data_IF_061464199567
#
_entry.id   IF_061464199567
#
_cell.length_a   1.000
_cell.length_b   1.000
_cell.length_c   1.000
_cell.angle_alpha   90.00
_cell.angle_beta   90.00
_cell.angle_gamma   90.00
#
_symmetry.space_group_name_H-M   'P 1'
#
loop_
_entity.id
_entity.type
_entity.pdbx_description
1 polymer ?
#
# COMPACT_ATOMS: atom_id res chain seq x y z
N UNK A 1 -5.02 17.12 4.07
CA UNK A 1 -3.99 16.64 2.86
C UNK A 1 -2.89 16.60 3.17
N UNK A 2 -2.34 15.64 2.68
CA UNK A 2 -0.90 15.45 2.12
C UNK A 2 -0.55 15.56 0.85
N UNK A 3 0.04 15.86 0.31
CA UNK A 3 1.12 15.98 -1.25
C UNK A 3 2.46 15.80 -1.11
N UNK A 4 3.07 14.55 -1.42
CA UNK A 4 4.26 14.32 -2.08
C UNK A 4 4.33 13.59 -3.56
N UNK A 5 4.86 14.45 -4.41
CA UNK A 5 4.76 14.03 -6.05
C UNK A 5 3.82 14.39 -6.67
N UNK A 6 3.07 13.36 -6.75
CA UNK A 6 1.96 13.03 -8.09
C UNK A 6 1.03 12.66 -6.73
N UNK A 7 1.79 11.76 -5.80
CA UNK A 7 0.53 11.20 -4.49
C UNK A 7 -0.19 12.04 -3.48
N UNK A 8 -1.42 11.98 -3.88
CA UNK A 8 -1.85 12.80 -2.61
C UNK A 8 -2.97 11.83 -2.12
N UNK A 9 -2.70 12.26 -0.47
CA UNK A 9 -3.46 11.20 0.26
C UNK A 9 -4.31 12.43 1.47
N UNK A 10 -5.39 11.87 1.42
CA UNK A 10 -6.52 12.39 2.50
C UNK A 10 -6.91 11.24 3.75
N UNK A 11 -6.91 12.07 5.03
CA UNK A 11 -7.43 11.37 5.86
C UNK A 11 -7.74 12.22 7.10
N UNK A 12 -9.00 11.55 7.88
CA UNK A 12 -9.32 12.75 8.32
C UNK A 12 -9.75 11.51 9.96
N UNK A 13 -8.62 11.94 10.80
CA UNK A 13 -9.16 11.42 12.27
C UNK A 13 -10.63 12.57 12.95
N UNK A 14 -11.34 11.35 13.82
CA UNK A 14 -12.29 11.82 14.63
C UNK A 14 -12.42 10.69 15.93
N UNK A 15 -13.39 11.60 16.37
CA UNK A 15 -13.60 11.05 17.75
C UNK A 15 -14.82 10.15 17.57
N UNK A 16 -15.52 9.72 18.81
CA UNK A 16 -16.78 8.63 18.67
C UNK A 16 -17.90 9.61 18.29
N UNK A 17 -18.28 10.80 18.70
CA UNK A 17 -19.24 11.74 18.05
C UNK A 17 -18.81 12.94 17.09
N UNK A 18 -17.50 12.46 16.45
CA UNK A 18 -17.82 13.51 15.11
C UNK A 18 -17.37 12.59 13.66
N UNK A 19 -17.52 11.53 13.92
CA UNK A 19 -17.62 10.23 12.71
C UNK A 19 -18.63 11.14 11.34
N UNK A 20 -19.65 11.60 11.61
CA UNK A 20 -21.03 11.40 10.83
C UNK A 20 -20.30 12.89 9.95
N UNK A 21 -19.86 13.93 10.71
CA UNK A 21 -19.39 15.11 9.98
C UNK A 21 -18.28 15.35 9.63
N UNK A 22 -17.65 14.52 9.93
CA UNK A 22 -15.59 14.44 9.58
C UNK A 22 -16.08 13.30 7.88
N UNK A 23 -16.65 12.22 8.09
CA UNK A 23 -17.12 11.74 7.07
C UNK A 23 -17.95 12.14 5.86
N UNK A 24 -18.93 13.03 6.01
CA UNK A 24 -19.27 14.22 5.06
C UNK A 24 -18.40 14.96 4.71
N UNK A 25 -17.36 15.40 5.16
CA UNK A 25 -16.42 17.02 4.77
C UNK A 25 -15.35 15.87 4.08
N UNK A 26 -15.05 14.52 4.29
CA UNK A 26 -14.38 13.62 3.74
C UNK A 26 -14.81 13.63 2.46
N UNK A 27 -16.02 13.35 1.77
CA UNK A 27 -16.89 12.76 1.10
C UNK A 27 -16.64 14.30 0.03
N UNK A 28 -16.91 15.64 0.69
CA UNK A 28 -17.18 16.89 -0.01
C UNK A 28 -15.70 17.13 -0.41
N UNK A 29 -14.64 17.51 0.26
CA UNK A 29 -13.27 16.97 -0.15
C UNK A 29 -12.64 16.17 -1.40
N UNK A 30 -12.99 15.06 -1.40
CA UNK A 30 -13.20 14.10 -2.54
C UNK A 30 -13.96 14.73 -3.93
N UNK A 31 -15.13 15.21 -3.73
CA UNK A 31 -15.73 15.57 -4.86
C UNK A 31 -14.91 17.24 -5.41
N UNK A 32 -14.38 17.80 -4.31
CA UNK A 32 -14.04 19.20 -4.74
C UNK A 32 -12.51 18.67 -5.40
N UNK A 33 -11.71 17.72 -4.71
CA UNK A 33 -10.48 17.26 -5.21
C UNK A 33 -10.68 16.58 -7.01
N UNK A 34 -12.01 16.32 -6.90
CA UNK A 34 -12.85 15.55 -8.14
C UNK A 34 -12.55 16.38 -9.83
N UNK A 35 -13.46 17.73 -8.94
CA UNK A 35 -13.68 19.27 -9.52
C UNK A 35 -12.33 19.72 -10.01
N UNK A 36 -11.28 19.73 -9.49
CA UNK A 36 -10.24 20.43 -9.73
C UNK A 36 -9.33 19.58 -10.30
N UNK A 37 -9.54 17.90 -10.14
CA UNK A 37 -8.44 17.45 -11.30
C UNK A 37 -9.08 17.52 -12.66
N UNK A 38 -10.18 17.28 -12.98
CA UNK A 38 -11.18 17.81 -14.37
C UNK A 38 -10.90 19.27 -14.42
N UNK A 39 -10.93 20.35 -13.77
CA UNK A 39 -10.75 21.25 -14.58
C UNK A 39 -9.38 21.54 -14.82
N UNK A 40 -8.06 20.90 -14.02
CA UNK A 40 -7.00 21.14 -14.74
C UNK A 40 -6.52 19.56 -16.06
N UNK A 41 -7.41 19.15 -16.19
CA UNK A 41 -7.28 17.93 -17.24
C UNK A 41 -6.80 16.68 -16.66
N UNK A 42 -6.30 16.98 -15.50
CA UNK A 42 -5.61 15.86 -15.10
C UNK A 42 -6.04 14.38 -15.23
N UNK A 43 -5.04 13.19 -15.57
CA UNK A 43 -5.12 12.19 -15.85
C UNK A 43 -5.17 11.78 -14.54
N UNK A 44 -6.75 10.64 -13.98
CA UNK A 44 -6.86 9.79 -12.77
C UNK A 44 -6.42 8.53 -13.00
N UNK A 45 -5.73 7.91 -12.11
CA UNK A 45 -5.81 5.63 -12.61
C UNK A 45 -6.92 5.37 -11.48
N UNK A 46 -8.19 5.03 -11.36
CA UNK A 46 -9.15 4.67 -11.11
C UNK A 46 -8.66 3.54 -10.30
N UNK A 47 -7.94 2.42 -11.04
CA UNK A 47 -7.61 1.25 -10.55
C UNK A 47 -6.42 1.53 -9.03
N UNK A 48 -5.76 2.83 -9.00
CA UNK A 48 -4.93 2.82 -7.60
C UNK A 48 -5.63 3.56 -6.99
N UNK A 49 -7.08 4.28 -6.96
CA UNK A 49 -7.60 5.11 -6.11
C UNK A 49 -8.17 3.70 -5.06
N UNK A 50 -7.62 4.27 -3.60
CA UNK A 50 -8.08 3.41 -2.49
C UNK A 50 -8.65 3.67 -1.80
N UNK A 51 -9.05 3.41 -1.00
CA UNK A 51 -9.69 3.86 0.90
C UNK A 51 -9.60 2.95 1.70
N UNK A 52 -8.34 2.71 3.00
CA UNK A 52 -8.61 2.40 4.01
C UNK A 52 -9.04 2.64 4.96
N UNK A 53 -9.63 1.96 5.57
CA UNK A 53 -10.46 2.23 6.83
C UNK A 53 -9.46 1.99 7.59
N UNK A 54 -9.20 2.67 8.87
CA UNK A 54 -8.17 2.32 9.89
C UNK A 54 -8.79 2.80 11.54
N UNK A 55 -8.40 2.08 12.33
CA UNK A 55 -9.02 2.54 13.67
C UNK A 55 -10.14 1.41 14.19
N UNK A 56 -10.12 1.25 15.40
CA UNK A 56 -11.26 0.46 16.18
C UNK A 56 -12.66 1.08 16.06
N UNK A 57 -13.68 0.50 15.75
CA UNK A 57 -14.90 0.98 15.60
C UNK A 57 -15.41 1.81 14.72
N UNK A 58 -14.24 1.92 13.38
CA UNK A 58 -14.64 2.25 12.27
C UNK A 58 -15.89 1.93 11.37
N UNK A 59 -16.92 2.99 11.35
CA UNK A 59 -18.39 2.46 10.43
C UNK A 59 -17.65 1.61 8.77
N UNK A 60 -17.09 2.14 8.26
CA UNK A 60 -16.39 1.50 7.18
C UNK A 60 -17.26 2.14 5.92
N UNK A 61 -17.40 3.41 6.09
CA UNK A 61 -18.64 4.56 4.94
C UNK A 61 -17.90 4.33 4.00
N UNK A 62 -18.45 3.59 2.89
CA UNK A 62 -18.14 4.21 1.49
C UNK A 62 -17.82 5.43 1.22
N UNK A 63 -16.67 5.41 0.34
CA UNK A 63 -16.86 6.82 -0.23
C UNK A 63 -16.54 6.68 -2.20
N UNK A 64 -16.98 8.00 -2.89
CA UNK A 64 -17.66 7.85 -3.96
C UNK A 64 -16.70 8.93 -4.87
N UNK A 65 -16.60 8.89 -5.65
CA UNK A 65 -15.48 9.84 -6.30
C UNK A 65 -16.51 10.97 -7.58
N UNK A 66 -17.81 10.23 -7.62
CA UNK A 66 -19.11 10.89 -8.63
C UNK A 66 -19.86 10.52 -7.94
N UNK A 67 -21.48 10.18 -8.40
CA UNK A 67 -22.84 10.01 -7.64
C UNK A 67 -22.70 8.47 -8.98
N UNK A 68 -21.87 7.93 -9.36
CA UNK A 68 -21.77 6.89 -10.03
C UNK A 68 -21.05 5.49 -9.67
N UNK A 69 -19.54 6.48 -9.45
CA UNK A 69 -18.04 6.03 -9.06
C UNK A 69 -17.75 5.83 -7.79
N UNK A 70 -17.82 4.50 -7.28
CA UNK A 70 -17.22 3.89 -5.69
C UNK A 70 -15.76 4.06 -6.26
N UNK A 71 -15.12 4.76 -4.64
CA UNK A 71 -13.69 3.98 -4.66
C UNK A 71 -13.62 2.87 -3.97
N UNK A 72 -12.41 1.87 -4.73
CA UNK A 72 -12.62 0.63 -3.44
C UNK A 72 -11.73 0.49 -2.19
N UNK A 73 -12.28 -0.22 -1.66
CA UNK A 73 -11.63 -0.32 -0.55
C UNK A 73 -10.31 -1.33 -0.44
N UNK A 74 -9.41 -0.80 0.62
CA UNK A 74 -8.05 -2.26 0.33
C UNK A 74 -8.10 -2.21 1.99
N UNK A 75 -7.22 -3.53 2.24
CA UNK A 75 -7.04 -3.95 3.68
C UNK A 75 -5.61 -3.73 3.28
N UNK A 76 -4.58 -3.65 2.40
CA UNK A 76 -2.81 -3.76 2.28
C UNK A 76 -3.12 -2.91 1.06
N UNK A 77 -2.14 -2.15 1.71
CA UNK A 77 -1.39 -1.20 0.48
C UNK A 77 0.21 -0.86 0.98
N UNK A 78 0.60 -0.74 -0.21
CA UNK A 78 2.07 -0.11 -0.10
C UNK A 78 2.33 1.60 -0.38
N UNK A 79 3.11 1.86 0.41
CA UNK A 79 3.10 3.01 0.57
C UNK A 79 4.81 3.87 0.99
N UNK A 80 5.16 4.82 0.38
CA UNK A 80 6.51 4.85 0.71
C UNK A 80 8.00 3.52 0.59
N UNK A 81 7.05 2.57 -0.46
CA UNK A 81 8.09 1.18 -0.02
C UNK A 81 8.19 0.19 1.36
N UNK A 82 6.88 0.81 2.07
CA UNK A 82 6.39 0.18 3.36
C UNK A 82 5.44 -0.35 2.52
N UNK A 83 4.90 -1.95 3.26
CA UNK A 83 3.55 -2.45 3.34
C UNK A 83 2.72 -2.60 4.80
N UNK A 84 1.68 -1.93 4.64
CA UNK A 84 0.76 -2.50 5.89
C UNK A 84 -0.60 -2.90 6.06
N UNK A 85 -1.33 -3.54 6.71
CA UNK A 85 -2.82 -3.29 6.86
C UNK A 85 -3.21 -2.40 7.17
N UNK A 86 -5.38 -2.62 6.89
CA UNK A 86 -5.84 -2.15 7.75
C UNK A 86 -5.70 -1.89 9.57
N UNK A 87 -5.21 -2.89 10.12
CA UNK A 87 -5.07 -2.76 11.04
C UNK A 87 -3.79 -2.21 11.74
N UNK A 88 -2.53 -1.80 10.99
CA UNK A 88 -1.29 -0.86 10.74
C UNK A 88 -0.48 -2.39 10.95
N UNK A 89 -0.74 -3.11 10.70
CA UNK A 89 0.50 -4.34 10.79
C UNK A 89 1.28 -4.27 9.88
N UNK A 90 2.65 -4.30 10.03
CA UNK A 90 3.78 -4.39 8.91
C UNK A 90 4.02 -5.85 9.46
N UNK A 91 3.78 -7.10 9.73
CA UNK A 91 4.16 -8.35 9.78
C UNK A 91 4.60 -8.73 8.25
N UNK A 92 3.65 -8.15 7.26
CA UNK A 92 3.57 -9.29 6.06
C UNK A 92 4.54 -8.35 5.17
N UNK A 93 5.29 -7.11 5.71
CA UNK A 93 6.26 -6.49 5.13
C UNK A 93 7.83 -7.10 5.85
N UNK A 94 7.74 -6.93 7.42
CA UNK A 94 8.82 -7.74 7.47
C UNK A 94 9.31 -9.03 7.12
N UNK A 95 8.21 -9.84 7.03
CA UNK A 95 8.29 -11.33 6.66
C UNK A 95 9.06 -11.28 4.86
N UNK A 96 8.63 -10.24 4.36
CA UNK A 96 9.04 -10.05 2.85
C UNK A 96 10.49 -9.84 3.19
N UNK A 97 10.95 -8.99 4.03
CA UNK A 97 12.47 -8.19 4.03
C UNK A 97 13.32 -9.77 4.61
N UNK A 98 12.51 -10.36 5.28
CA UNK A 98 13.35 -11.52 5.86
C UNK A 98 13.74 -12.85 5.01
N UNK A 99 12.64 -12.74 4.14
CA UNK A 99 12.66 -13.80 3.40
C UNK A 99 14.14 -12.97 2.08
N UNK A 100 14.02 -12.32 1.47
CA UNK A 100 14.82 -11.37 0.87
C UNK A 100 15.98 -11.67 1.38
N UNK A 101 16.28 -11.32 2.72
CA UNK A 101 17.67 -11.49 3.33
C UNK A 101 17.95 -12.97 3.38
N UNK A 102 17.09 -13.70 3.82
CA UNK A 102 17.95 -15.61 4.19
C UNK A 102 18.06 -15.88 2.61
N UNK A 103 17.43 -15.60 2.04
CA UNK A 103 18.05 -16.03 0.16
C UNK A 103 19.02 -15.06 -0.28
N UNK A 104 19.40 -13.96 0.05
CA UNK A 104 20.77 -12.99 -0.09
C UNK A 104 21.97 -13.91 0.87
N UNK A 105 21.50 -14.10 1.50
CA UNK A 105 22.34 -14.77 2.99
C UNK A 105 22.95 -16.17 2.63
N UNK A 106 22.04 -16.95 2.04
CA UNK A 106 21.90 -18.04 1.76
C UNK A 106 21.70 -18.85 2.48
N UNK A 107 21.06 -18.85 4.01
CA UNK A 107 20.96 -19.28 4.91
C UNK A 107 20.39 -20.20 4.84
N UNK A 108 18.95 -20.14 3.58
CA UNK A 108 18.32 -21.47 3.57
C UNK A 108 18.78 -22.48 2.48
N UNK A 109 19.15 -22.16 1.53
CA UNK A 109 20.42 -23.18 0.80
C UNK A 109 21.33 -23.86 1.63
N UNK A 110 22.19 -22.77 2.34
CA UNK A 110 23.24 -24.14 3.29
C UNK A 110 22.49 -24.66 3.88
N UNK A 111 21.53 -24.66 4.94
CA UNK A 111 20.34 -25.40 5.21
C UNK A 111 19.70 -26.60 4.93
N UNK A 112 19.45 -26.55 3.54
CA UNK A 112 18.66 -27.76 2.38
C UNK A 112 20.08 -28.38 2.17
N UNK A 113 21.44 -27.91 2.03
CA UNK A 113 22.62 -28.79 1.45
C UNK A 113 22.99 -29.64 2.57
N UNK A 114 22.59 -28.91 4.35
CA UNK A 114 23.17 -30.03 5.17
C UNK A 114 22.42 -31.11 5.28
N UNK A 115 20.78 -30.58 5.09
CA UNK A 115 20.12 -32.40 5.31
C UNK A 115 19.80 -33.02 4.04
N UNK A 116 20.41 -32.79 2.88
CA UNK A 116 20.27 -33.48 1.51
C UNK A 116 21.36 -33.35 0.94
N UNK A 117 22.08 -34.81 0.21
CA UNK A 117 23.07 -34.67 -0.55
C UNK A 117 22.73 -34.25 -2.18
N UNK A 118 22.84 -33.38 -1.82
CA UNK A 118 23.07 -32.32 -3.82
C UNK A 118 24.46 -32.74 -4.37
N UNK A 119 24.13 -32.48 -5.55
CA UNK A 119 25.46 -32.27 -6.23
C UNK A 119 25.51 -30.92 -6.51
N UNK A 120 26.45 -29.99 -6.36
CA UNK A 120 26.74 -28.61 -6.31
C UNK A 120 27.14 -28.52 -7.77
N UNK A 121 26.45 -27.98 -8.79
CA UNK A 121 26.89 -27.37 -9.91
C UNK A 121 27.29 -25.91 -9.88
N UNK A 122 28.64 -25.99 -10.08
CA UNK A 122 29.14 -24.23 -9.50
C UNK A 122 29.55 -23.68 -10.82
N UNK A 123 28.50 -22.57 -11.42
CA UNK A 123 28.91 -21.91 -12.66
C UNK A 123 29.47 -20.74 -12.73
N UNK A 124 31.13 -20.19 -12.30
CA UNK A 124 31.40 -19.35 -12.69
C UNK A 124 30.60 -18.10 -13.47
N UNK A 125 30.57 -16.70 -13.28
CA UNK A 125 29.82 -15.78 -14.16
C UNK A 125 31.20 -15.09 -14.77
N UNK A 126 31.59 -15.25 -15.89
CA UNK A 126 32.71 -14.40 -16.42
C UNK A 126 32.33 -13.05 -16.38
N UNK A 127 33.09 -12.60 -16.02
CA UNK A 127 32.47 -11.12 -15.99
C UNK A 127 34.06 -10.50 -17.54
N UNK A 128 33.75 -10.23 -18.71
CA UNK A 128 34.69 -9.48 -19.39
C UNK A 128 34.32 -8.46 -19.19
N UNK A 129 35.77 -7.74 -18.67
CA UNK A 129 35.62 -6.50 -18.61
C UNK A 129 35.57 -5.73 -19.69
N UNK A 130 34.98 -4.71 -19.77
CA UNK A 130 35.39 -3.69 -20.80
C UNK A 130 35.61 -2.61 -19.83
#
# INVERSE_FOLDING_TARGET
>A
MLMFADDTKLYAGYGINEEEEKTKDLQKTIYKLMSYIQQWQLTIFLSKMHVMHLGRGNPKVPYRLNPEIHINECSNIKDLGISYDNKLSFNTHIEKIVVKARMKTGVDIFKDIRNYSFMIQVKARDRKYS
#
